data_IF_248288276632
#
_entry.id   IF_248288276632
#
_cell.length_a   1.000
_cell.length_b   1.000
_cell.length_c   1.000
_cell.angle_alpha   90.00
_cell.angle_beta   90.00
_cell.angle_gamma   90.00
#
_symmetry.space_group_name_H-M   'P 1'
#
loop_
_entity.id
_entity.type
_entity.pdbx_description
1 polymer ?
#
# COMPACT_ATOMS: atom_id res chain seq x y z
N UNK A 1 18.14 32.59 -2.62
CA UNK A 1 18.73 32.28 -1.14
C UNK A 1 17.85 33.52 -0.20
N UNK A 2 16.50 33.04 0.19
CA UNK A 2 16.02 33.63 1.10
C UNK A 2 16.82 34.48 2.64
N UNK A 3 16.70 35.16 3.00
CA UNK A 3 17.68 35.59 3.99
C UNK A 3 16.56 36.52 4.84
N UNK A 4 16.25 35.00 5.95
CA UNK A 4 15.62 35.71 7.17
C UNK A 4 15.74 37.25 7.78
N UNK A 5 15.04 37.86 7.60
CA UNK A 5 14.84 39.44 8.02
C UNK A 5 14.28 38.85 9.33
N UNK A 6 14.43 38.65 10.58
CA UNK A 6 14.57 39.04 11.76
C UNK A 6 14.50 40.25 12.42
N UNK A 7 13.58 40.83 12.98
CA UNK A 7 13.67 42.47 13.73
C UNK A 7 15.07 41.83 14.56
N UNK A 8 15.38 43.28 14.79
CA UNK A 8 16.82 42.85 15.48
C UNK A 8 16.25 43.44 17.45
N UNK A 9 15.17 43.37 17.19
CA UNK A 9 14.54 43.39 18.62
C UNK A 9 14.02 41.96 19.46
N UNK A 10 13.83 40.96 18.25
CA UNK A 10 13.89 39.45 18.34
C UNK A 10 15.10 38.50 19.51
N UNK A 11 16.19 39.35 19.55
CA UNK A 11 17.32 38.76 20.10
C UNK A 11 17.71 39.26 20.95
N UNK A 12 17.22 40.47 21.98
CA UNK A 12 16.74 40.69 23.32
C UNK A 12 15.84 40.40 23.94
N UNK A 13 14.77 39.82 23.43
CA UNK A 13 13.69 38.98 23.94
C UNK A 13 13.61 37.29 24.16
N UNK A 14 14.53 37.09 23.53
CA UNK A 14 14.73 35.75 22.76
C UNK A 14 16.29 35.63 23.73
N UNK A 15 16.72 36.28 24.75
CA UNK A 15 17.98 35.77 25.29
C UNK A 15 17.55 34.46 25.64
N UNK A 16 18.48 32.78 25.26
CA UNK A 16 18.31 32.11 25.51
C UNK A 16 18.69 31.51 27.07
N UNK A 17 17.41 31.17 27.39
CA UNK A 17 16.50 30.88 29.39
C UNK A 17 15.58 31.75 29.73
N UNK A 18 14.14 31.80 29.69
CA UNK A 18 13.39 32.67 30.18
C UNK A 18 13.89 32.56 31.82
N UNK A 19 14.08 33.62 32.66
CA UNK A 19 14.76 34.14 33.91
C UNK A 19 13.65 33.23 34.92
N UNK A 20 14.60 32.83 35.71
CA UNK A 20 14.44 31.58 36.95
C UNK A 20 12.84 31.58 37.23
N UNK A 21 12.35 32.71 37.37
CA UNK A 21 11.30 33.72 37.78
C UNK A 21 9.88 32.93 36.89
N UNK A 22 10.06 33.22 35.38
CA UNK A 22 9.24 33.41 34.72
C UNK A 22 8.79 31.68 34.28
N UNK A 23 9.89 30.89 34.34
CA UNK A 23 9.59 29.66 34.26
C UNK A 23 8.95 29.18 35.61
N UNK A 24 9.47 29.37 36.96
CA UNK A 24 8.59 28.91 37.86
C UNK A 24 7.49 29.75 38.24
N UNK A 25 7.17 30.64 37.54
CA UNK A 25 5.57 31.12 37.07
C UNK A 25 4.57 29.99 36.29
N UNK A 26 5.16 30.45 35.41
CA UNK A 26 4.81 28.99 34.15
C UNK A 26 4.50 27.59 34.73
N UNK A 27 5.46 27.09 35.17
CA UNK A 27 5.45 26.16 35.93
C UNK A 27 4.24 26.00 37.10
N UNK A 28 4.59 27.03 37.77
CA UNK A 28 3.48 26.91 38.90
C UNK A 28 1.47 27.18 38.02
N UNK A 29 1.53 28.26 36.66
CA UNK A 29 0.20 28.42 36.12
C UNK A 29 0.11 26.64 35.54
N UNK A 30 0.83 25.97 34.86
CA UNK A 30 0.64 24.76 34.47
C UNK A 30 0.02 23.55 35.44
N UNK A 31 0.44 23.61 36.44
CA UNK A 31 0.41 23.18 37.78
C UNK A 31 -1.16 23.16 38.09
N UNK A 32 -1.48 24.75 38.28
CA UNK A 32 -2.76 24.92 38.46
C UNK A 32 -3.71 24.11 37.23
N UNK A 33 -3.63 24.71 36.62
CA UNK A 33 -4.21 23.97 35.55
C UNK A 33 -4.74 22.73 35.75
N UNK A 34 -3.18 22.05 35.71
CA UNK A 34 -3.04 19.77 35.97
C UNK A 34 -4.36 19.80 37.08
N UNK A 35 -4.55 20.18 38.46
CA UNK A 35 -5.00 20.51 39.22
C UNK A 35 -6.30 21.15 39.45
N UNK A 36 -6.61 22.00 38.77
CA UNK A 36 -7.92 21.97 38.22
C UNK A 36 -8.52 20.86 37.86
N UNK A 37 -8.15 20.35 36.63
CA UNK A 37 -8.77 19.30 35.91
C UNK A 37 -8.65 18.03 36.64
N UNK A 38 -7.71 17.41 37.21
CA UNK A 38 -7.80 16.87 38.04
C UNK A 38 -8.73 16.66 39.18
N UNK A 39 -8.54 18.13 39.81
CA UNK A 39 -10.30 18.05 40.72
C UNK A 39 -11.84 17.83 39.82
N UNK A 40 -11.46 18.06 38.93
CA UNK A 40 -12.99 18.24 37.91
C UNK A 40 -13.14 16.17 37.66
N UNK A 41 -12.15 16.43 36.75
CA UNK A 41 -12.41 14.73 36.33
C UNK A 41 -12.43 13.87 37.83
N UNK A 42 -12.10 13.50 38.80
CA UNK A 42 -12.39 12.94 40.41
C UNK A 42 -13.50 13.26 40.42
N UNK A 43 -14.52 14.25 40.65
CA UNK A 43 -16.03 14.97 40.83
C UNK A 43 -16.93 13.83 39.98
N UNK A 44 -16.22 13.62 38.63
CA UNK A 44 -16.84 12.73 37.83
C UNK A 44 -17.02 11.52 38.25
N UNK A 45 -15.34 10.96 38.21
CA UNK A 45 -15.34 9.62 38.86
C UNK A 45 -16.34 9.42 39.84
N UNK A 46 -15.81 9.93 41.06
CA UNK A 46 -16.73 10.10 42.05
C UNK A 46 -18.14 9.90 42.19
N UNK A 47 -18.57 10.46 40.97
CA UNK A 47 -20.05 10.94 40.75
C UNK A 47 -20.59 9.51 40.41
N UNK A 48 -19.68 9.03 39.40
CA UNK A 48 -20.07 7.79 38.82
C UNK A 48 -19.48 6.86 39.91
N UNK A 49 -19.02 7.08 40.93
CA UNK A 49 -18.60 5.87 41.94
C UNK A 49 -19.16 5.85 42.89
N UNK A 50 -20.17 6.83 43.62
CA UNK A 50 -20.25 7.35 44.87
C UNK A 50 -21.69 6.38 45.14
N UNK A 51 -22.16 6.09 44.41
CA UNK A 51 -23.74 5.27 44.27
C UNK A 51 -23.55 4.08 44.95
N UNK A 52 -23.99 4.10 45.97
CA UNK A 52 -24.42 2.67 46.93
C UNK A 52 -24.98 1.63 45.52
N UNK A 53 -24.12 0.91 45.69
CA UNK A 53 -24.68 -0.45 44.44
C UNK A 53 -23.38 -1.41 43.18
N UNK A 54 -22.60 -1.22 43.71
CA UNK A 54 -21.01 -1.75 43.06
C UNK A 54 -21.44 -3.20 42.78
N UNK A 55 -22.73 -4.37 42.31
CA UNK A 55 -22.89 -5.19 42.23
C UNK A 55 -23.75 -4.60 40.83
N UNK A 56 -24.54 -4.07 41.16
CA UNK A 56 -26.24 -4.02 39.86
C UNK A 56 -25.90 -2.89 38.72
N UNK A 57 -25.06 -2.34 38.75
CA UNK A 57 -24.66 -1.30 37.67
C UNK A 57 -23.97 -2.09 36.69
N UNK A 58 -22.55 -3.03 36.93
CA UNK A 58 -22.50 -3.86 35.68
C UNK A 58 -23.02 -5.02 35.46
N UNK A 59 -24.25 -5.94 36.62
CA UNK A 59 -25.11 -6.38 35.71
C UNK A 59 -26.37 -5.85 34.81
N UNK A 60 -26.89 -4.69 35.52
CA UNK A 60 -27.63 -4.19 34.58
C UNK A 60 -27.28 -3.68 33.26
N UNK A 61 -26.13 -3.03 32.78
CA UNK A 61 -24.95 -3.21 31.77
C UNK A 61 -25.21 -4.55 30.91
N UNK A 62 -24.81 -5.88 31.60
CA UNK A 62 -24.48 -6.79 31.22
C UNK A 62 -26.23 -7.91 30.80
N UNK A 63 -27.29 -7.52 31.56
CA UNK A 63 -28.62 -8.10 31.17
C UNK A 63 -29.16 -7.26 30.05
N UNK A 64 -28.87 -5.56 30.11
CA UNK A 64 -29.49 -4.61 29.17
C UNK A 64 -28.20 -5.20 27.80
N UNK A 65 -27.57 -5.67 27.97
CA UNK A 65 -26.66 -5.66 26.52
C UNK A 65 -27.11 -6.98 25.87
N UNK A 66 -27.53 -7.88 26.81
CA UNK A 66 -28.30 -9.57 26.63
C UNK A 66 -29.69 -9.26 25.95
N UNK A 67 -30.39 -8.23 26.62
CA UNK A 67 -31.78 -8.11 26.15
C UNK A 67 -31.69 -7.59 24.87
N UNK A 68 -30.88 -6.52 24.39
CA UNK A 68 -30.86 -5.73 23.57
C UNK A 68 -30.24 -7.10 22.44
N UNK A 69 -29.10 -7.42 22.57
CA UNK A 69 -28.63 -8.88 21.89
C UNK A 69 -29.31 -9.54 21.30
N UNK A 70 -30.28 -10.09 22.48
CA UNK A 70 -31.63 -10.98 21.59
C UNK A 70 -32.74 -10.27 21.09
N UNK A 71 -32.58 -9.42 21.35
CA UNK A 71 -34.13 -8.65 20.79
C UNK A 71 -33.51 -8.58 18.97
N UNK A 72 -31.91 -8.14 18.86
CA UNK A 72 -31.37 -8.28 17.68
C UNK A 72 -31.90 -9.21 16.98
N UNK A 73 -30.88 -10.88 17.42
CA UNK A 73 -31.39 -12.32 16.88
C UNK A 73 -32.30 -12.63 16.68
N UNK A 74 -33.80 -12.06 17.56
CA UNK A 74 -35.04 -12.32 17.56
C UNK A 74 -36.04 -11.68 15.60
N UNK A 75 -34.73 -10.49 15.91
CA UNK A 75 -35.15 -9.72 15.14
C UNK A 75 -34.72 -10.54 13.18
N UNK A 76 -33.32 -10.57 13.33
CA UNK A 76 -32.82 -11.29 12.58
C UNK A 76 -33.10 -12.93 12.17
N UNK A 77 -34.12 -13.18 12.94
CA UNK A 77 -34.78 -14.30 12.97
C UNK A 77 -36.05 -14.75 12.49
N UNK A 78 -36.76 -13.41 11.88
CA UNK A 78 -37.99 -13.00 11.02
C UNK A 78 -37.53 -12.63 10.10
N UNK A 79 -38.00 -13.44 8.95
CA UNK A 79 -37.58 -13.06 7.06
C UNK A 79 -38.22 -11.72 6.90
N UNK A 80 -39.07 -11.32 7.65
CA UNK A 80 -39.30 -9.36 7.41
C UNK A 80 -38.73 -8.71 7.61
N UNK A 81 -37.97 -8.69 9.12
CA UNK A 81 -37.30 -7.88 9.31
C UNK A 81 -35.91 -7.49 8.33
N UNK A 82 -35.36 -9.02 8.39
CA UNK A 82 -34.35 -8.61 7.21
C UNK A 82 -34.71 -7.39 5.67
N UNK A 83 -35.65 -8.11 5.36
CA UNK A 83 -36.15 -7.47 4.61
C UNK A 83 -36.17 -5.99 4.60
N UNK A 84 -36.33 -5.43 6.11
CA UNK A 84 -36.47 -3.90 6.35
C UNK A 84 -34.94 -3.42 6.56
N UNK A 85 -34.02 -4.15 6.52
CA UNK A 85 -32.53 -3.92 6.36
C UNK A 85 -31.31 -4.22 5.40
N UNK A 86 -32.05 -4.93 4.12
CA UNK A 86 -32.20 -4.65 2.72
C UNK A 86 -32.67 -3.18 3.06
N UNK A 87 -31.64 -1.98 3.09
CA UNK A 87 -31.57 -0.98 1.93
C UNK A 87 -31.59 -1.66 0.36
N UNK A 88 -32.61 -0.69 -0.04
CA UNK A 88 -32.70 -1.33 -1.48
C UNK A 88 -31.00 -0.93 -1.78
N UNK A 89 -30.18 -1.61 -2.19
CA UNK A 89 -28.98 -1.05 -2.88
C UNK A 89 -29.77 -0.91 -4.29
N UNK A 90 -29.25 0.28 -4.42
CA UNK A 90 -29.67 0.51 -5.88
C UNK A 90 -29.47 -0.35 -7.14
N UNK A 91 -29.46 -1.34 -7.76
CA UNK A 91 -29.77 -2.23 -8.78
C UNK A 91 -28.90 -1.86 -9.76
N UNK A 92 -29.22 -0.20 -10.47
CA UNK A 92 -28.35 0.76 -11.11
C UNK A 92 -27.05 1.18 -10.02
N UNK A 93 -26.53 1.14 -9.23
CA UNK A 93 -25.40 1.73 -8.52
C UNK A 93 -24.47 0.14 -8.39
N UNK A 94 -24.97 -0.83 -8.43
CA UNK A 94 -24.37 -2.35 -8.58
C UNK A 94 -24.21 -2.25 -10.12
N UNK A 95 -24.89 -2.06 -11.41
CA UNK A 95 -24.57 -2.43 -12.73
C UNK A 95 -23.57 -1.09 -12.98
N UNK A 96 -23.41 -0.08 -12.85
CA UNK A 96 -22.90 0.94 -12.48
C UNK A 96 -20.94 0.63 -12.80
N UNK A 97 -21.43 -0.16 -11.21
CA UNK A 97 -19.73 -0.76 -10.32
C UNK A 97 -19.53 -1.85 -11.30
N UNK A 98 -20.18 -2.63 -12.25
CA UNK A 98 -19.99 -3.61 -12.46
C UNK A 98 -19.65 -3.12 -13.97
N UNK A 99 -20.03 -2.44 -14.58
CA UNK A 99 -19.87 -1.72 -15.44
C UNK A 99 -18.27 -1.16 -15.36
N UNK A 100 -18.04 -0.50 -14.49
CA UNK A 100 -17.03 -0.05 -14.07
C UNK A 100 -15.37 -0.41 -13.92
N UNK A 101 -15.87 -2.00 -13.45
CA UNK A 101 -14.68 -3.01 -13.15
C UNK A 101 -14.50 -3.82 -14.67
N UNK A 102 -15.61 -3.92 -15.06
CA UNK A 102 -15.27 -4.47 -16.81
C UNK A 102 -14.41 -3.22 -17.84
N UNK A 103 -14.85 -2.22 -17.94
CA UNK A 103 -14.22 -0.99 -18.28
C UNK A 103 -13.13 -1.47 -17.75
N UNK A 104 -12.20 -1.02 -16.73
CA UNK A 104 -10.98 -1.13 -16.07
C UNK A 104 -10.29 -2.11 -17.15
N UNK A 105 -10.31 -4.06 -16.64
CA UNK A 105 -10.44 -4.82 -16.84
C UNK A 105 -10.18 -4.42 -18.37
N UNK A 106 -10.79 -4.10 -19.50
CA UNK A 106 -11.02 -4.03 -20.79
C UNK A 106 -9.42 -3.12 -21.13
N UNK A 107 -9.52 -2.21 -19.95
CA UNK A 107 -8.30 -1.15 -20.14
C UNK A 107 -6.94 -1.65 -19.91
N UNK A 108 -6.56 -2.10 -18.96
CA UNK A 108 -5.71 -3.06 -18.41
C UNK A 108 -4.99 -3.88 -19.30
N UNK A 109 -6.03 -4.53 -20.15
CA UNK A 109 -5.48 -5.96 -20.90
C UNK A 109 -5.22 -4.96 -22.34
N UNK A 110 -5.78 -4.14 -22.60
CA UNK A 110 -5.62 -3.21 -24.00
C UNK A 110 -4.53 -2.36 -23.49
N UNK A 111 -3.94 -2.12 -22.65
CA UNK A 111 -2.47 -1.52 -22.40
C UNK A 111 -1.34 -2.41 -22.51
N UNK A 112 -1.74 -3.39 -21.49
CA UNK A 112 -0.69 -4.90 -21.90
C UNK A 112 -0.40 -5.09 -23.18
N UNK A 113 -1.43 -5.05 -24.10
CA UNK A 113 -1.29 -5.67 -25.48
C UNK A 113 -0.24 -4.34 -26.21
N UNK A 114 -0.75 -3.27 -26.10
CA UNK A 114 -0.01 -2.32 -26.72
C UNK A 114 1.32 -2.51 -26.43
N UNK A 115 1.44 -2.62 -24.99
CA UNK A 115 3.25 -3.06 -24.46
C UNK A 115 3.63 -3.93 -25.33
N UNK A 116 3.26 -5.28 -25.21
CA UNK A 116 3.68 -6.61 -25.95
C UNK A 116 3.79 -5.98 -27.37
N UNK A 117 2.96 -5.50 -27.97
CA UNK A 117 2.89 -5.29 -29.45
C UNK A 117 4.19 -3.94 -30.03
N UNK A 118 4.72 -3.09 -28.76
CA UNK A 118 5.61 -2.44 -28.83
C UNK A 118 7.09 -3.30 -28.78
N UNK A 119 7.10 -3.70 -27.74
CA UNK A 119 8.21 -5.04 -27.84
C UNK A 119 8.55 -5.70 -28.76
N UNK A 120 7.56 -6.63 -29.20
CA UNK A 120 7.48 -7.27 -30.45
C UNK A 120 8.32 -6.23 -31.83
N UNK A 121 7.63 -5.44 -31.98
CA UNK A 121 8.40 -4.26 -33.12
C UNK A 121 9.60 -3.76 -32.57
N UNK A 122 10.06 -3.53 -31.39
CA UNK A 122 11.73 -3.27 -31.19
C UNK A 122 12.06 -4.55 -31.51
N UNK A 123 11.77 -5.80 -30.92
CA UNK A 123 12.91 -6.71 -31.48
C UNK A 123 12.71 -7.19 -33.04
N UNK A 124 11.53 -7.04 -33.44
CA UNK A 124 11.67 -7.55 -35.10
C UNK A 124 12.57 -6.42 -35.79
N UNK A 125 12.80 -5.12 -35.41
CA UNK A 125 13.42 -4.51 -36.01
C UNK A 125 15.00 -4.71 -35.27
N UNK A 126 15.41 -4.97 -34.15
CA UNK A 126 16.42 -5.74 -34.00
C UNK A 126 16.91 -6.80 -34.96
N UNK A 127 15.95 -7.81 -35.21
CA UNK A 127 16.36 -8.85 -35.81
C UNK A 127 16.78 -8.33 -37.05
N UNK A 128 15.61 -7.55 -37.69
CA UNK A 128 15.84 -7.27 -39.15
C UNK A 128 17.46 -6.64 -39.06
N UNK A 129 17.72 -6.17 -38.79
CA UNK A 129 18.55 -5.21 -38.92
C UNK A 129 20.10 -6.43 -38.35
N UNK A 130 20.15 -6.95 -37.62
CA UNK A 130 21.30 -8.53 -37.45
C UNK A 130 21.03 -9.28 -38.29
N UNK A 131 20.17 -9.84 -39.19
CA UNK A 131 20.09 -9.98 -40.44
C UNK A 131 20.62 -9.41 -41.79
N UNK A 132 20.10 -8.30 -41.87
CA UNK A 132 21.01 -7.23 -42.78
C UNK A 132 22.78 -6.91 -43.09
N UNK A 133 23.04 -7.20 -41.42
CA UNK A 133 24.72 -7.21 -41.02
C UNK A 133 24.93 -8.10 -40.61
N UNK A 134 25.68 -8.84 -41.46
CA UNK A 134 26.49 -10.18 -41.40
C UNK A 134 27.55 -9.88 -40.58
N UNK A 135 27.47 -10.99 -39.51
CA UNK A 135 28.35 -10.93 -38.35
C UNK A 135 29.45 -11.08 -39.17
N UNK A 136 30.86 -10.16 -38.50
CA UNK A 136 32.19 -10.02 -39.02
C UNK A 136 32.70 -10.55 -37.36
N UNK A 137 33.49 -11.92 -38.29
CA UNK A 137 34.31 -12.55 -37.38
C UNK A 137 35.45 -11.74 -36.20
N UNK A 138 35.33 -11.82 -35.12
CA UNK A 138 36.33 -11.48 -34.18
C UNK A 138 37.71 -11.77 -34.57
N UNK A 139 37.86 -12.68 -34.76
CA UNK A 139 39.32 -13.36 -35.08
C UNK A 139 40.15 -12.48 -36.29
N UNK A 140 39.76 -12.59 -37.19
CA UNK A 140 40.45 -11.99 -38.75
C UNK A 140 39.75 -10.73 -39.02
N UNK A 141 38.42 -10.27 -38.18
CA UNK A 141 37.84 -8.98 -38.44
C UNK A 141 37.56 -8.56 -39.85
N UNK A 142 37.57 -9.47 -40.33
CA UNK A 142 37.97 -9.33 -42.22
C UNK A 142 36.36 -9.95 -42.77
N UNK A 143 36.47 -11.59 -42.63
CA UNK A 143 35.37 -12.17 -43.12
C UNK A 143 34.39 -12.63 -42.28
N UNK A 144 32.78 -12.69 -42.76
CA UNK A 144 31.71 -13.37 -42.02
C UNK A 144 31.69 -14.26 -41.49
N UNK A 145 30.78 -14.33 -40.27
CA UNK A 145 30.74 -16.10 -39.84
C UNK A 145 29.47 -16.70 -40.94
N UNK A 146 29.34 -17.67 -41.13
CA UNK A 146 28.55 -19.10 -41.30
C UNK A 146 27.66 -19.63 -40.65
N UNK A 147 27.08 -19.98 -41.00
CA UNK A 147 26.27 -20.96 -39.75
C UNK A 147 25.83 -22.16 -40.65
N UNK A 148 26.20 -22.91 -40.18
CA UNK A 148 26.02 -24.27 -41.09
C UNK A 148 25.81 -25.52 -40.38
N UNK A 149 24.87 -25.94 -40.07
CA UNK A 149 24.09 -27.62 -39.29
C UNK A 149 24.30 -27.53 -37.73
N UNK A 150 24.31 -26.51 -37.35
CA UNK A 150 24.95 -25.53 -35.88
C UNK A 150 26.32 -25.62 -35.42
N UNK A 151 27.08 -25.25 -36.55
CA UNK A 151 28.22 -24.72 -36.40
C UNK A 151 28.29 -23.70 -37.11
N UNK A 152 29.07 -22.80 -36.37
CA UNK A 152 29.45 -20.94 -36.86
C UNK A 152 30.96 -21.34 -37.11
N UNK A 153 31.16 -21.16 -38.13
CA UNK A 153 32.04 -21.18 -38.90
C UNK A 153 32.61 -20.02 -40.05
N UNK A 154 33.98 -19.82 -39.85
CA UNK A 154 34.99 -18.88 -40.79
C UNK A 154 35.79 -19.24 -41.94
N UNK A 155 35.95 -18.18 -42.88
CA UNK A 155 37.37 -18.34 -43.43
C UNK A 155 38.77 -18.47 -42.82
N UNK A 156 38.81 -17.84 -41.94
CA UNK A 156 39.98 -17.95 -40.68
C UNK A 156 40.59 -19.06 -40.27
N UNK A 157 39.35 -19.67 -40.30
CA UNK A 157 39.66 -21.02 -39.62
C UNK A 157 38.86 -21.16 -38.26
N UNK A 158 37.95 -19.92 -37.73
CA UNK A 158 36.95 -19.93 -36.71
C UNK A 158 36.09 -21.05 -36.87
N UNK A 159 36.02 -22.16 -35.96
CA UNK A 159 35.19 -23.42 -36.00
C UNK A 159 34.69 -23.01 -34.30
N UNK A 160 33.26 -23.01 -34.19
CA UNK A 160 32.15 -22.86 -33.05
C UNK A 160 31.39 -23.65 -33.39
N UNK A 161 31.22 -25.22 -32.29
CA UNK A 161 30.11 -25.86 -32.62
C UNK A 161 28.98 -25.19 -31.46
N UNK A 162 28.05 -25.10 -32.08
CA UNK A 162 26.35 -24.77 -31.17
C UNK A 162 25.84 -25.61 -30.57
N UNK A 163 26.52 -25.89 -29.24
CA UNK A 163 25.73 -26.72 -28.26
C UNK A 163 24.32 -25.93 -28.14
N UNK A 164 23.57 -26.60 -28.63
CA UNK A 164 22.13 -26.08 -27.99
C UNK A 164 21.59 -26.70 -26.42
N UNK A 165 21.52 -25.42 -25.71
CA UNK A 165 21.59 -26.13 -24.23
C UNK A 165 20.43 -26.77 -23.92
N UNK A 166 20.17 -27.82 -24.32
CA UNK A 166 19.17 -28.67 -23.91
C UNK A 166 19.58 -28.57 -21.95
N UNK A 167 18.80 -27.64 -21.45
CA UNK A 167 18.17 -27.63 -20.31
C UNK A 167 17.84 -28.82 -19.52
N UNK A 168 19.00 -29.42 -18.64
CA UNK A 168 18.76 -30.88 -17.59
C UNK A 168 17.67 -30.12 -16.82
N UNK A 169 16.67 -30.39 -16.72
CA UNK A 169 15.10 -31.04 -15.88
C UNK A 169 15.72 -31.90 -15.36
N UNK A 170 16.52 -31.61 -14.10
CA UNK A 170 16.41 -32.44 -12.89
C UNK A 170 15.00 -32.67 -12.25
N UNK A 171 14.49 -33.32 -12.63
CA UNK A 171 13.09 -33.74 -11.76
C UNK A 171 13.61 -34.10 -9.99
N UNK A 172 12.84 -33.27 -8.99
CA UNK A 172 13.33 -33.19 -7.80
C UNK A 172 12.20 -34.49 -7.35
N UNK A 173 13.21 -35.77 -7.11
CA UNK A 173 12.78 -36.98 -6.44
C UNK A 173 12.62 -36.49 -4.75
N UNK A 174 11.32 -36.30 -4.26
CA UNK A 174 10.64 -35.98 -3.01
C UNK A 174 10.73 -37.71 -2.42
N UNK A 175 11.78 -37.49 -1.62
CA UNK A 175 11.96 -39.02 -0.57
C UNK A 175 11.43 -38.41 1.04
#
# INVERSE_FOLDING_TARGET
>A
MAELSGSPHRSLYKLVGSPHWKEAFRQGCLERMRNSRDRLLNKYRQAGGNMLGRPQSTLLVQELMEEEWNALQSMESCPQALAQWEMPMDLAELEEIQQELIDQEQSIISEYEKSLQFDEKCLSIILAEWEANSLICPVCTKYNLKISSGVVMCQCGLYIPSHSLKGQKKSPVFS
#
